data_IF_202634310018
#
_entry.id   IF_202634310018
#
_cell.length_a   1.000
_cell.length_b   1.000
_cell.length_c   1.000
_cell.angle_alpha   90.00
_cell.angle_beta   90.00
_cell.angle_gamma   90.00
#
_symmetry.space_group_name_H-M   'P 1'
#
loop_
_entity.id
_entity.type
_entity.pdbx_description
1 polymer ?
#
# COMPACT_ATOMS: atom_id res chain seq x y z
N UNK A 1 -50.77 -30.44 17.38
CA UNK A 1 -50.32 -30.53 18.23
C UNK A 1 -48.59 -29.62 18.20
N UNK A 2 -48.32 -28.58 18.79
CA UNK A 2 -48.48 -27.94 20.20
C UNK A 2 -47.20 -27.20 20.34
N UNK A 3 -46.52 -26.42 20.94
CA UNK A 3 -47.00 -24.94 21.47
C UNK A 3 -45.88 -23.86 20.80
N UNK A 4 -46.21 -22.60 20.28
CA UNK A 4 -46.19 -21.27 21.00
C UNK A 4 -46.02 -21.05 22.42
N UNK A 5 -45.01 -19.96 22.04
CA UNK A 5 -44.74 -18.73 23.39
C UNK A 5 -43.59 -17.61 22.55
N UNK A 6 -43.72 -16.87 22.55
CA UNK A 6 -43.88 -15.40 22.91
C UNK A 6 -42.94 -14.60 23.58
N UNK A 7 -42.60 -13.21 22.57
CA UNK A 7 -41.34 -12.45 23.11
C UNK A 7 -41.97 -11.41 24.57
N UNK A 8 -41.26 -10.95 25.17
CA UNK A 8 -41.43 -9.21 24.73
C UNK A 8 -39.94 -8.45 24.43
N UNK A 9 -40.53 -7.33 24.48
CA UNK A 9 -39.22 -5.86 24.04
C UNK A 9 -39.69 -5.08 25.60
N UNK A 10 -38.39 -4.67 25.73
CA UNK A 10 -38.16 -3.45 27.16
C UNK A 10 -38.00 -2.03 26.52
N UNK A 11 -38.19 -0.92 26.19
CA UNK A 11 -38.39 -0.04 26.01
C UNK A 11 -38.97 0.68 27.07
N UNK A 12 -37.46 1.58 27.23
CA UNK A 12 -37.60 2.80 29.02
C UNK A 12 -36.21 3.55 28.47
N UNK A 13 -36.26 4.88 29.20
CA UNK A 13 -36.77 5.64 28.45
C UNK A 13 -35.88 7.18 29.14
N UNK A 14 -36.01 8.50 28.07
CA UNK A 14 -35.46 9.44 28.37
C UNK A 14 -35.97 10.51 29.09
N UNK A 15 -35.14 10.91 30.73
CA UNK A 15 -35.79 12.14 31.16
C UNK A 15 -34.38 12.14 31.94
N UNK A 16 -33.54 13.90 32.39
CA UNK A 16 -33.94 15.20 32.02
C UNK A 16 -33.06 15.74 32.85
N UNK A 17 -33.38 17.01 33.13
CA UNK A 17 -32.83 18.64 34.18
C UNK A 17 -31.89 19.28 33.15
N UNK A 18 -32.13 20.49 33.24
CA UNK A 18 -31.56 21.46 32.98
C UNK A 18 -31.71 22.17 34.32
N UNK A 19 -30.82 23.29 34.48
CA UNK A 19 -31.51 24.45 35.27
C UNK A 19 -30.34 25.40 34.41
N UNK A 20 -31.32 26.56 34.08
CA UNK A 20 -31.44 27.93 34.29
C UNK A 20 -30.96 28.90 34.76
N UNK A 21 -30.61 29.53 34.15
CA UNK A 21 -30.30 30.91 34.37
C UNK A 21 -30.32 31.72 35.67
N UNK A 22 -29.25 32.35 35.99
CA UNK A 22 -29.43 33.87 36.39
C UNK A 22 -28.99 35.30 35.52
N UNK A 23 -29.61 36.40 35.66
CA UNK A 23 -29.61 37.78 35.08
C UNK A 23 -29.15 38.21 36.66
N UNK A 24 -28.02 39.28 36.77
CA UNK A 24 -27.93 40.75 36.75
C UNK A 24 -26.80 41.29 36.64
N UNK A 25 -26.71 42.54 36.55
CA UNK A 25 -27.04 43.67 35.94
C UNK A 25 -26.06 44.43 35.62
N UNK A 26 -26.71 46.04 34.85
CA UNK A 26 -26.05 46.73 34.53
C UNK A 26 -25.32 47.74 35.22
N UNK A 27 -24.54 48.50 35.02
CA UNK A 27 -24.16 49.87 35.60
C UNK A 27 -23.10 50.02 34.05
N UNK A 28 -23.33 51.40 33.20
CA UNK A 28 -22.39 52.12 32.71
C UNK A 28 -21.95 53.11 33.18
N UNK A 29 -20.75 53.63 32.28
CA UNK A 29 -20.49 55.08 32.08
C UNK A 29 -20.00 55.55 30.97
N UNK A 30 -20.21 56.38 30.07
CA UNK A 30 -19.37 56.71 29.07
C UNK A 30 -17.71 57.94 29.52
N UNK A 31 -17.42 58.06 27.80
CA UNK A 31 -15.92 58.81 28.11
C UNK A 31 -14.81 58.32 27.23
N UNK A 32 -14.10 58.59 26.21
CA UNK A 32 -14.04 59.46 25.55
C UNK A 32 -12.53 59.19 25.51
N UNK A 33 -12.36 59.25 24.55
CA UNK A 33 -10.82 60.17 23.82
C UNK A 33 -9.77 58.57 23.63
N UNK A 34 -9.23 58.51 22.32
CA UNK A 34 -8.42 58.93 21.40
C UNK A 34 -7.40 57.33 21.19
N UNK A 35 -6.68 57.24 20.39
CA UNK A 35 -6.20 55.29 20.01
C UNK A 35 -4.97 55.12 20.75
N UNK A 36 -5.18 54.67 22.18
CA UNK A 36 -4.07 53.84 22.43
C UNK A 36 -3.19 52.84 21.89
N UNK A 37 -2.01 52.50 21.66
CA UNK A 37 -1.65 51.68 20.91
C UNK A 37 -2.01 49.87 21.51
N UNK A 38 -2.66 49.32 21.34
CA UNK A 38 -3.18 47.84 21.50
C UNK A 38 -1.23 47.47 22.30
N UNK A 39 -1.74 47.36 23.49
CA UNK A 39 -0.64 46.63 24.21
C UNK A 39 -0.69 44.61 23.37
N UNK A 40 0.74 44.32 22.93
CA UNK A 40 0.87 42.86 22.70
C UNK A 40 0.15 42.09 23.78
N UNK A 41 -0.99 40.80 22.97
CA UNK A 41 -1.46 40.13 23.95
C UNK A 41 -0.59 38.90 24.58
N UNK A 42 -0.42 39.15 25.83
CA UNK A 42 0.68 38.21 26.50
C UNK A 42 0.57 36.65 25.70
N UNK A 43 2.02 36.69 25.49
CA UNK A 43 2.74 35.14 24.95
C UNK A 43 2.34 33.81 25.46
N UNK A 44 1.46 33.60 26.29
CA UNK A 44 0.85 33.18 26.57
C UNK A 44 -0.66 32.45 27.18
N UNK A 45 -1.33 32.57 25.95
CA UNK A 45 -2.61 32.29 25.77
C UNK A 45 -2.51 30.96 24.78
N UNK A 46 -2.57 29.87 25.64
CA UNK A 46 -2.48 28.66 24.63
C UNK A 46 -4.16 28.37 23.84
N UNK A 47 -4.13 28.89 22.59
CA UNK A 47 -5.38 28.80 21.89
C UNK A 47 -5.19 27.63 21.14
N UNK A 48 -5.93 26.31 21.33
CA UNK A 48 -6.15 24.88 21.11
C UNK A 48 -6.74 24.99 19.65
N UNK A 49 -7.35 25.99 19.25
CA UNK A 49 -7.82 25.90 17.42
C UNK A 49 -6.13 26.49 16.26
N UNK A 50 -5.72 27.33 17.48
CA UNK A 50 -5.10 27.78 16.52
C UNK A 50 -3.14 26.61 16.34
N UNK A 51 -3.06 26.23 17.65
CA UNK A 51 -2.16 24.61 17.41
C UNK A 51 -2.76 23.78 16.92
N UNK A 52 -3.84 23.36 16.41
CA UNK A 52 -4.36 22.43 15.32
C UNK A 52 -4.01 22.88 14.03
N UNK A 53 -4.40 24.11 13.89
CA UNK A 53 -4.01 24.67 12.46
C UNK A 53 -2.73 24.78 12.13
N UNK A 54 -1.73 24.97 12.85
CA UNK A 54 -0.71 25.00 12.68
C UNK A 54 -0.09 24.21 12.52
N UNK A 55 -0.19 22.98 13.36
CA UNK A 55 -0.11 21.52 12.97
C UNK A 55 -0.93 20.96 11.84
N UNK A 56 -1.37 21.01 11.58
CA UNK A 56 -2.21 20.61 10.15
C UNK A 56 -1.59 21.29 8.80
N UNK A 57 -1.36 22.92 9.24
CA UNK A 57 -0.36 23.40 8.57
C UNK A 57 0.90 22.62 8.04
N UNK A 58 1.91 22.68 9.38
CA UNK A 58 2.78 21.45 9.27
C UNK A 58 2.98 20.35 8.90
N UNK A 59 1.62 19.74 8.97
CA UNK A 59 1.59 18.43 8.53
C UNK A 59 1.86 18.72 6.53
N UNK A 60 0.71 19.43 6.26
CA UNK A 60 0.29 19.59 4.78
C UNK A 60 1.86 19.73 3.63
N UNK A 61 2.17 21.20 5.05
CA UNK A 61 3.96 21.05 4.48
C UNK A 61 4.96 20.35 4.51
N UNK A 62 5.08 19.47 5.46
CA UNK A 62 5.49 17.88 5.41
C UNK A 62 5.62 17.10 4.32
N UNK A 63 4.23 17.05 3.90
CA UNK A 63 3.86 16.26 2.99
C UNK A 63 4.19 16.45 1.65
N UNK A 64 4.76 18.21 1.82
CA UNK A 64 5.72 18.49 0.31
C UNK A 64 7.22 18.32 0.67
N UNK A 65 7.58 18.02 1.46
CA UNK A 65 8.72 18.43 1.31
C UNK A 65 9.92 16.97 1.46
N UNK A 66 8.93 15.73 1.22
CA UNK A 66 9.39 13.89 1.24
C UNK A 66 9.70 13.62 -0.40
N UNK A 67 10.96 13.66 -0.87
CA UNK A 67 11.60 13.41 -2.04
C UNK A 67 11.35 12.10 -2.94
N UNK A 68 9.74 11.79 -2.24
CA UNK A 68 9.40 10.51 -2.46
C UNK A 68 8.23 10.31 -3.86
N UNK A 69 8.48 12.51 -4.75
CA UNK A 69 7.60 12.62 -5.62
C UNK A 69 7.59 11.94 -7.20
N UNK A 70 9.35 11.48 -6.88
CA UNK A 70 9.22 10.71 -8.59
C UNK A 70 9.14 9.93 -8.81
N UNK A 71 8.00 8.91 -8.23
CA UNK A 71 7.40 7.54 -8.20
C UNK A 71 5.90 7.98 -8.86
N UNK A 72 5.30 8.91 -8.20
CA UNK A 72 3.99 9.26 -8.37
C UNK A 72 3.57 9.97 -9.27
N UNK A 73 4.86 10.64 -10.14
CA UNK A 73 3.85 12.09 -10.96
C UNK A 73 3.92 11.41 -12.46
N UNK A 74 3.12 9.99 -12.52
CA UNK A 74 2.63 9.40 -13.56
C UNK A 74 1.46 9.44 -13.97
N UNK A 75 0.58 10.25 -13.54
CA UNK A 75 -0.66 10.06 -13.70
C UNK A 75 -1.71 11.05 -14.31
N UNK A 76 -1.35 10.25 -15.65
CA UNK A 76 -2.42 10.52 -16.61
C UNK A 76 -2.71 9.22 -17.33
N UNK A 77 -3.10 8.40 -16.22
CA UNK A 77 -3.44 7.05 -17.44
C UNK A 77 -5.60 7.09 -17.62
N UNK A 78 -5.50 7.18 -19.04
CA UNK A 78 -6.61 6.97 -19.68
C UNK A 78 -7.35 5.90 -18.71
N UNK A 79 -8.34 6.02 -17.98
CA UNK A 79 -9.41 5.14 -17.51
C UNK A 79 -9.95 4.01 -19.01
N UNK A 80 -9.21 2.74 -18.95
CA UNK A 80 -9.69 1.50 -19.69
C UNK A 80 -10.78 0.97 -18.67
N UNK A 81 -11.95 0.57 -20.21
CA UNK A 81 -12.73 0.10 -19.57
C UNK A 81 -12.51 -1.54 -19.70
N UNK A 82 -12.44 -2.03 -18.85
CA UNK A 82 -11.92 -3.01 -18.03
C UNK A 82 -13.42 -4.51 -18.36
N UNK A 83 -13.21 -5.47 -19.67
CA UNK A 83 -13.97 -6.47 -19.65
C UNK A 83 -13.55 -6.93 -18.43
N UNK A 84 -14.86 -7.34 -17.56
CA UNK A 84 -14.57 -7.69 -15.99
C UNK A 84 -14.83 -9.20 -16.46
N UNK A 85 -14.91 -10.03 -17.49
CA UNK A 85 -14.81 -11.52 -17.40
C UNK A 85 -13.05 -11.86 -17.63
N UNK A 86 -12.47 -10.95 -18.17
CA UNK A 86 -11.62 -11.52 -18.26
C UNK A 86 -10.12 -11.22 -16.86
N UNK A 87 -11.09 -10.26 -15.72
CA UNK A 87 -10.67 -10.10 -14.79
C UNK A 87 -10.93 -10.66 -13.32
N UNK A 88 -11.70 -11.91 -13.40
CA UNK A 88 -11.97 -12.82 -12.31
C UNK A 88 -10.86 -13.05 -11.69
N UNK A 89 -9.63 -12.23 -11.66
CA UNK A 89 -8.70 -12.36 -10.82
C UNK A 89 -8.34 -11.17 -10.67
N UNK A 90 -8.81 -10.19 -10.11
CA UNK A 90 -8.96 -9.33 -9.73
C UNK A 90 -7.11 -8.96 -8.97
N UNK A 91 -6.34 -8.15 -9.68
CA UNK A 91 -4.68 -7.78 -8.38
C UNK A 91 -4.89 -7.74 -7.14
N UNK A 92 -4.36 -8.36 -6.64
CA UNK A 92 -4.87 -8.01 -5.27
C UNK A 92 -3.91 -8.15 -4.25
N UNK A 93 -3.30 -7.37 -3.32
CA UNK A 93 -1.93 -7.32 -2.15
C UNK A 93 -1.75 -9.04 -1.26
N UNK A 94 -3.01 -9.92 -1.47
CA UNK A 94 -2.84 -10.87 -0.81
C UNK A 94 -2.72 -12.17 -1.46
N UNK A 95 -1.87 -11.53 -2.85
CA UNK A 95 -1.94 -13.60 -3.98
C UNK A 95 -0.03 -13.47 -3.44
N UNK A 96 0.59 -13.13 -2.57
CA UNK A 96 1.55 -12.99 -2.46
C UNK A 96 2.12 -12.67 -0.97
N UNK A 97 3.06 -13.15 -0.54
CA UNK A 97 4.11 -12.93 0.96
C UNK A 97 5.34 -12.75 0.66
N UNK A 98 5.91 -11.35 0.90
CA UNK A 98 7.17 -11.24 0.82
C UNK A 98 7.78 -11.38 2.25
N UNK A 99 8.92 -12.24 2.68
CA UNK A 99 9.36 -12.46 4.11
C UNK A 99 11.04 -11.65 4.54
N UNK A 100 11.59 -11.38 5.74
CA UNK A 100 12.44 -11.43 5.66
C UNK A 100 13.33 -12.97 6.36
N UNK A 101 14.30 -13.26 6.50
CA UNK A 101 14.98 -14.36 6.84
C UNK A 101 15.08 -14.07 8.65
N UNK A 102 15.31 -14.96 9.83
CA UNK A 102 15.44 -14.97 10.45
C UNK A 102 16.84 -14.35 11.37
N UNK A 103 18.03 -14.64 10.28
CA UNK A 103 19.33 -14.12 10.53
C UNK A 103 18.84 -13.17 9.06
N UNK A 104 19.07 -11.80 9.43
CA UNK A 104 18.85 -10.79 8.06
C UNK A 104 20.36 -10.51 7.50
N UNK A 105 21.55 -11.54 8.00
CA UNK A 105 22.92 -11.67 7.09
C UNK A 105 22.87 -12.75 6.60
N UNK A 106 21.92 -13.17 6.42
CA UNK A 106 21.41 -14.43 5.04
C UNK A 106 21.45 -13.55 4.00
N UNK A 107 20.69 -12.76 3.81
CA UNK A 107 20.76 -12.10 2.75
C UNK A 107 22.07 -11.08 2.13
N UNK A 108 22.81 -11.18 2.80
CA UNK A 108 24.61 -11.02 2.34
C UNK A 108 25.12 -12.01 0.68
N UNK A 109 25.28 -11.04 0.05
CA UNK A 109 25.35 -11.95 -1.26
C UNK A 109 24.45 -12.52 -2.28
N UNK A 110 23.26 -12.71 -1.72
CA UNK A 110 22.04 -13.09 -2.41
C UNK A 110 21.58 -12.25 -3.18
N UNK A 111 21.18 -12.64 -4.74
CA UNK A 111 20.98 -11.88 -5.34
C UNK A 111 19.53 -11.67 -5.52
N UNK A 112 18.73 -10.77 -6.36
CA UNK A 112 16.56 -10.29 -5.84
C UNK A 112 16.04 -11.86 -6.46
N UNK A 113 16.56 -12.22 -7.55
CA UNK A 113 16.01 -13.31 -7.84
C UNK A 113 16.19 -14.37 -7.47
N UNK A 114 17.24 -14.96 -6.44
CA UNK A 114 17.29 -15.64 -5.24
C UNK A 114 16.54 -15.38 -4.16
N UNK A 115 16.63 -14.18 -3.43
CA UNK A 115 15.76 -13.68 -2.80
C UNK A 115 14.14 -14.09 -3.00
N UNK A 116 13.56 -13.65 -3.96
CA UNK A 116 12.53 -13.57 -4.71
C UNK A 116 11.69 -15.71 -4.38
N UNK A 117 13.06 -16.90 -4.41
CA UNK A 117 12.66 -17.77 -4.72
C UNK A 117 12.68 -18.60 -3.44
N UNK A 118 13.43 -17.99 -2.11
CA UNK A 118 13.57 -18.43 -0.94
C UNK A 118 12.76 -17.55 -0.10
N UNK A 119 12.42 -16.25 -0.29
CA UNK A 119 11.22 -15.59 0.75
C UNK A 119 9.84 -14.72 -0.38
N UNK A 120 9.65 -15.03 -1.47
CA UNK A 120 8.48 -15.04 -1.75
C UNK A 120 7.76 -16.44 -1.59
N UNK A 121 6.42 -16.59 -1.11
CA UNK A 121 5.26 -17.35 -1.25
C UNK A 121 4.09 -16.20 -2.35
N UNK A 122 3.79 -17.11 -2.40
CA UNK A 122 2.62 -16.97 -3.56
C UNK A 122 1.47 -18.04 -3.45
N UNK A 123 0.07 -17.50 -3.45
CA UNK A 123 -1.47 -18.21 -2.95
C UNK A 123 -1.49 -19.15 -4.15
N UNK A 124 -2.22 -20.63 -3.22
CA UNK A 124 -1.73 -21.85 -4.37
C UNK A 124 -3.03 -21.43 -5.89
N UNK A 125 -3.94 -20.73 -5.35
CA UNK A 125 -5.07 -20.53 -6.64
C UNK A 125 -4.02 -19.45 -7.72
N UNK A 126 -3.51 -18.25 -7.23
CA UNK A 126 -2.84 -17.65 -7.73
C UNK A 126 -0.94 -18.30 -8.88
N UNK A 127 -1.06 -19.17 -8.49
CA UNK A 127 0.44 -20.04 -8.90
C UNK A 127 -0.10 -21.17 -10.07
N UNK A 128 -1.79 -21.58 -10.18
CA UNK A 128 -2.21 -22.23 -10.96
C UNK A 128 -2.71 -21.61 -12.70
N UNK A 129 -2.71 -20.14 -11.71
CA UNK A 129 -2.73 -19.16 -12.96
C UNK A 129 -2.07 -18.86 -13.86
N UNK A 130 -0.28 -18.77 -13.20
CA UNK A 130 0.38 -18.47 -13.73
C UNK A 130 1.31 -19.61 -14.29
N UNK A 131 1.12 -21.14 -13.73
CA UNK A 131 1.18 -22.48 -14.27
C UNK A 131 0.55 -22.33 -16.22
N UNK A 132 -0.45 -22.19 -15.83
CA UNK A 132 -1.26 -22.09 -17.01
C UNK A 132 -0.13 -21.43 -18.60
N UNK A 133 -0.15 -19.79 -18.24
CA UNK A 133 0.45 -19.29 -18.71
C UNK A 133 1.65 -19.59 -18.76
N UNK A 134 2.82 -19.79 -17.98
CA UNK A 134 4.06 -20.62 -17.96
C UNK A 134 4.10 -21.56 -19.14
N UNK A 135 2.87 -22.85 -18.76
CA UNK A 135 3.40 -23.94 -19.49
C UNK A 135 2.70 -23.39 -21.47
N UNK A 136 1.72 -22.56 -21.34
CA UNK A 136 1.93 -21.61 -23.16
C UNK A 136 2.61 -21.04 -23.57
N UNK A 137 3.05 -20.62 -22.97
CA UNK A 137 4.95 -19.97 -23.47
C UNK A 137 5.75 -20.84 -23.65
N UNK A 138 5.98 -21.94 -22.77
CA UNK A 138 6.76 -23.42 -22.93
C UNK A 138 6.60 -24.22 -24.07
N UNK A 139 6.33 -24.16 -25.23
CA UNK A 139 6.58 -24.81 -26.44
C UNK A 139 7.16 -25.61 -26.59
N UNK A 140 8.42 -25.30 -26.11
CA UNK A 140 10.06 -25.75 -26.80
C UNK A 140 10.74 -26.90 -25.27
N UNK A 141 9.56 -27.35 -24.10
CA UNK A 141 10.12 -28.47 -23.58
C UNK A 141 11.69 -28.29 -22.22
N UNK A 142 12.30 -27.16 -22.57
CA UNK A 142 13.56 -26.78 -22.28
C UNK A 142 13.21 -26.68 -20.31
N UNK A 143 12.25 -25.94 -19.90
CA UNK A 143 11.95 -26.17 -18.60
C UNK A 143 12.44 -24.75 -18.38
N UNK A 144 12.97 -23.90 -19.12
CA UNK A 144 12.88 -22.28 -18.26
C UNK A 144 12.15 -21.50 -19.76
N UNK A 145 12.41 -20.24 -19.33
CA UNK A 145 11.76 -19.24 -20.37
C UNK A 145 12.55 -18.36 -20.59
N UNK A 146 13.44 -17.76 -21.69
CA UNK A 146 14.11 -16.51 -21.83
C UNK A 146 13.39 -14.97 -21.75
N UNK A 147 14.41 -14.34 -21.68
CA UNK A 147 13.77 -12.94 -20.93
C UNK A 147 12.88 -12.66 -22.05
N UNK A 148 12.54 -13.06 -23.39
CA UNK A 148 11.83 -12.05 -24.17
C UNK A 148 10.24 -13.03 -23.85
N UNK A 149 10.29 -14.41 -23.65
CA UNK A 149 9.32 -15.45 -23.36
C UNK A 149 8.95 -15.06 -21.77
N UNK A 150 9.39 -14.41 -21.13
CA UNK A 150 9.20 -14.01 -20.04
C UNK A 150 8.55 -12.14 -19.70
N UNK A 151 9.19 -11.51 -20.80
CA UNK A 151 8.28 -10.82 -20.99
C UNK A 151 6.98 -10.38 -21.44
N UNK A 152 6.87 -11.42 -22.35
CA UNK A 152 5.95 -11.51 -23.10
C UNK A 152 4.34 -12.42 -22.09
N UNK A 153 5.46 -12.90 -21.61
CA UNK A 153 4.34 -13.74 -19.97
C UNK A 153 3.40 -13.08 -19.20
N UNK A 154 4.41 -12.24 -19.06
CA UNK A 154 3.84 -11.06 -17.92
C UNK A 154 3.25 -10.25 -18.49
N UNK A 155 3.07 -9.94 -19.65
CA UNK A 155 2.14 -8.64 -20.01
C UNK A 155 0.74 -9.47 -20.29
N UNK A 156 0.94 -11.54 -20.22
CA UNK A 156 -0.28 -12.05 -20.67
C UNK A 156 -1.06 -12.18 -19.05
N UNK A 157 0.18 -12.24 -18.16
CA UNK A 157 -0.92 -12.40 -16.49
C UNK A 157 -1.55 -11.37 -16.28
N UNK A 158 -1.05 -10.20 -17.13
CA UNK A 158 -1.83 -8.34 -16.57
C UNK A 158 -3.00 -8.49 -17.88
N UNK A 159 -3.07 -9.35 -18.41
CA UNK A 159 -4.24 -9.00 -20.00
C UNK A 159 -3.84 -8.33 -20.57
N UNK A 160 -2.46 -8.13 -21.21
CA UNK A 160 -1.80 -7.09 -22.25
C UNK A 160 -2.72 -5.43 -21.55
N UNK A 161 -3.01 -5.83 -20.60
CA UNK A 161 -2.89 -4.08 -20.32
C UNK A 161 -1.70 -3.01 -20.10
N UNK A 162 -0.77 -3.96 -19.04
CA UNK A 162 0.21 -3.45 -18.84
C UNK A 162 1.46 -3.09 -20.05
N UNK A 163 2.07 -2.25 -20.42
CA UNK A 163 3.13 -1.66 -21.34
C UNK A 163 4.59 -2.38 -20.96
N UNK A 164 5.01 -2.54 -22.28
CA UNK A 164 6.70 -3.02 -21.82
C UNK A 164 7.40 -2.15 -20.95
N UNK A 165 7.49 -0.88 -20.85
CA UNK A 165 8.08 0.05 -20.18
C UNK A 165 7.95 -0.50 -18.52
N UNK A 166 6.81 -0.51 -18.10
CA UNK A 166 6.41 -1.09 -16.60
C UNK A 166 6.88 -2.67 -16.74
N UNK A 167 6.63 -3.96 -17.88
CA UNK A 167 7.55 -4.91 -17.40
C UNK A 167 8.99 -5.00 -17.27
N UNK A 168 9.70 -3.94 -18.18
CA UNK A 168 10.68 -3.90 -18.23
C UNK A 168 11.71 -3.37 -16.76
N UNK A 169 10.50 -2.46 -16.30
CA UNK A 169 10.38 -1.83 -14.46
C UNK A 169 11.28 -2.99 -13.68
N UNK A 170 10.07 -4.07 -13.79
CA UNK A 170 10.01 -5.26 -12.96
C UNK A 170 11.28 -5.88 -13.12
N UNK A 171 11.52 -6.43 -14.53
CA UNK A 171 12.42 -6.76 -14.70
C UNK A 171 13.96 -6.36 -14.46
N UNK A 172 13.82 -5.15 -14.31
CA UNK A 172 15.46 -4.38 -13.73
C UNK A 172 15.43 -4.52 -12.08
N UNK A 173 14.51 -4.59 -11.47
CA UNK A 173 14.25 -4.67 -9.84
C UNK A 173 14.88 -6.20 -9.64
N UNK A 174 14.56 -6.93 -10.53
CA UNK A 174 15.14 -7.95 -9.93
C UNK A 174 16.53 -8.58 -10.72
N UNK A 175 17.14 -7.32 -11.55
CA UNK A 175 18.32 -7.83 -11.70
C UNK A 175 18.28 -8.64 -13.32
N UNK A 176 17.43 -8.75 -14.05
CA UNK A 176 16.73 -9.78 -15.26
C UNK A 176 17.34 -9.29 -16.47
N UNK A 177 18.63 -9.98 -17.06
CA UNK A 177 18.91 -9.71 -18.34
C UNK A 177 18.86 -10.84 -19.31
N UNK A 178 18.98 -10.13 -20.65
CA UNK A 178 18.78 -11.51 -21.87
C UNK A 178 19.73 -12.38 -21.55
N UNK A 179 20.21 -13.09 -20.93
CA UNK A 179 21.08 -14.14 -20.38
C UNK A 179 20.24 -14.93 -19.74
N UNK A 180 19.21 -14.08 -18.55
CA UNK A 180 18.56 -14.74 -17.55
C UNK A 180 17.45 -15.82 -17.89
N UNK A 181 17.44 -16.86 -17.63
CA UNK A 181 16.64 -17.95 -17.79
C UNK A 181 15.76 -17.95 -16.41
N UNK A 182 14.24 -18.57 -16.90
CA UNK A 182 13.09 -18.52 -15.67
C UNK A 182 12.68 -19.87 -15.44
N UNK A 183 12.52 -20.36 -14.43
CA UNK A 183 11.89 -21.62 -13.84
C UNK A 183 10.48 -21.24 -13.79
N UNK A 184 9.86 -21.94 -13.36
CA UNK A 184 8.40 -21.68 -12.99
C UNK A 184 8.45 -21.22 -11.36
N UNK A 185 9.43 -21.54 -10.58
CA UNK A 185 9.30 -21.06 -9.54
C UNK A 185 9.66 -19.65 -8.95
N UNK A 186 10.72 -18.96 -10.01
CA UNK A 186 11.18 -17.83 -10.29
C UNK A 186 9.94 -16.70 -11.21
N UNK A 187 9.94 -17.42 -11.77
CA UNK A 187 8.69 -17.12 -13.33
C UNK A 187 7.41 -16.58 -11.91
N UNK A 188 6.83 -17.67 -11.20
CA UNK A 188 5.65 -17.43 -10.36
C UNK A 188 5.78 -16.05 -9.27
N UNK A 189 7.55 -16.11 -8.47
CA UNK A 189 7.57 -14.81 -8.12
C UNK A 189 7.27 -13.68 -8.45
N UNK A 190 7.99 -13.65 -10.01
CA UNK A 190 8.24 -12.37 -10.34
C UNK A 190 6.75 -11.81 -10.88
N UNK A 191 6.10 -12.87 -11.25
CA UNK A 191 4.08 -12.16 -11.07
C UNK A 191 4.15 -11.87 -10.42
N UNK A 192 3.77 -12.29 -8.81
CA UNK A 192 3.45 -12.20 -7.81
C UNK A 192 3.85 -10.51 -6.98
N UNK A 193 5.27 -10.43 -7.73
CA UNK A 193 5.96 -9.34 -7.45
C UNK A 193 5.35 -8.13 -8.20
N UNK A 194 5.22 -8.42 -10.06
CA UNK A 194 4.77 -7.73 -10.57
C UNK A 194 3.20 -6.76 -10.29
N UNK A 195 2.06 -8.30 -10.17
CA UNK A 195 0.78 -7.75 -9.54
C UNK A 195 1.20 -6.95 -8.36
N UNK A 196 1.71 -6.99 -7.38
CA UNK A 196 1.97 -6.24 -6.65
C UNK A 196 2.85 -4.34 -6.92
N UNK A 197 3.65 -4.70 -7.59
CA UNK A 197 4.16 -3.44 -8.12
C UNK A 197 2.98 -2.52 -8.88
N UNK A 198 2.34 -3.54 -9.79
CA UNK A 198 1.21 -2.73 -10.67
C UNK A 198 0.11 -2.64 -10.13
N UNK A 199 0.13 -3.02 -8.78
CA UNK A 199 -1.46 -3.38 -8.31
C UNK A 199 -2.28 -1.78 -8.21
N UNK A 200 -1.84 -0.79 -8.35
CA UNK A 200 -2.77 0.33 -8.58
C UNK A 200 -3.23 0.33 -10.00
N UNK A 201 -2.64 -0.15 -11.01
CA UNK A 201 -3.66 -0.17 -12.49
C UNK A 201 -4.86 -0.71 -12.52
N UNK A 202 -4.85 -1.49 -11.56
CA UNK A 202 -6.08 -2.76 -11.28
C UNK A 202 -6.92 -2.12 -10.26
N UNK A 203 -6.40 -1.21 -9.19
CA UNK A 203 -7.43 -1.08 -8.59
C UNK A 203 -8.47 0.04 -8.95
N UNK A 204 -9.85 -0.35 -8.40
CA UNK A 204 -10.95 0.82 -8.80
C UNK A 204 -11.09 1.45 -7.00
N UNK A 205 -11.71 2.67 -6.74
CA UNK A 205 -12.07 3.75 -5.90
C UNK A 205 -12.65 2.75 -4.98
N UNK A 206 -13.94 1.45 -5.36
CA UNK A 206 -14.57 0.64 -4.35
C UNK A 206 -14.12 -0.15 -3.84
N UNK A 207 -12.46 -0.79 -4.31
CA UNK A 207 -11.85 -2.42 -3.73
C UNK A 207 -11.36 -1.89 -2.60
N UNK A 208 -11.13 -0.38 -2.16
CA UNK A 208 -10.09 -0.25 -0.97
C UNK A 208 -9.62 -0.52 0.62
N UNK A 209 -11.55 -0.62 0.78
CA UNK A 209 -11.82 -0.80 2.22
C UNK A 209 -12.17 -1.97 2.94
N UNK A 210 -11.88 -3.35 2.05
CA UNK A 210 -12.24 -4.60 2.47
C UNK A 210 -11.31 -5.50 3.01
N UNK A 211 -9.72 -5.42 2.99
CA UNK A 211 -8.73 -6.23 2.51
C UNK A 211 -7.68 -6.42 3.17
N UNK A 212 -7.30 -5.22 4.20
CA UNK A 212 -6.27 -5.70 5.13
C UNK A 212 -6.46 -6.43 6.03
N UNK A 213 -6.22 -7.85 5.53
CA UNK A 213 -5.89 -8.98 6.23
C UNK A 213 -4.56 -9.08 7.43
N UNK A 214 -4.83 -9.81 8.54
CA UNK A 214 -3.73 -10.40 9.34
C UNK A 214 -2.48 -10.25 8.72
N UNK A 215 -2.61 -10.99 7.53
CA UNK A 215 -1.15 -11.18 6.64
C UNK A 215 -0.38 -9.85 5.88
N UNK A 216 -0.90 -9.00 5.51
CA UNK A 216 -0.90 -7.55 5.17
C UNK A 216 0.33 -7.18 6.85
N UNK A 217 0.00 -7.03 7.64
CA UNK A 217 0.27 -6.54 9.11
C UNK A 217 1.61 -7.47 9.48
N UNK A 218 1.66 -8.55 8.90
CA UNK A 218 2.77 -9.61 9.77
C UNK A 218 4.12 -8.95 8.39
N UNK A 219 3.60 -8.93 7.37
CA UNK A 219 4.44 -8.56 6.35
C UNK A 219 4.98 -7.25 6.64
N UNK A 220 4.28 -5.88 6.82
CA UNK A 220 4.19 -4.83 7.37
C UNK A 220 4.96 -4.55 8.57
N UNK A 221 4.93 -5.47 9.17
CA UNK A 221 5.97 -5.54 10.52
C UNK A 221 7.50 -6.24 10.30
N UNK A 222 7.59 -7.07 9.46
CA UNK A 222 8.43 -7.49 8.90
C UNK A 222 9.93 -6.39 8.73
N UNK A 223 8.87 -5.53 7.43
CA UNK A 223 9.34 -4.62 7.05
C UNK A 223 9.63 -3.06 7.30
N UNK A 224 8.68 -3.29 8.55
CA UNK A 224 8.83 -2.11 9.36
C UNK A 224 10.51 -1.63 9.90
N UNK A 225 10.96 -0.47 9.46
CA UNK A 225 11.75 0.18 10.16
C UNK A 225 12.86 -0.80 9.73
N UNK A 226 13.18 -1.44 8.06
CA UNK A 226 14.22 -2.33 7.49
C UNK A 226 15.67 -1.87 6.99
N UNK A 227 15.48 -0.18 7.20
CA UNK A 227 16.92 0.43 6.71
C UNK A 227 17.44 0.51 8.46
N UNK A 228 16.97 0.20 9.25
CA UNK A 228 17.02 0.06 10.78
C UNK A 228 18.02 -1.45 11.00
N UNK A 229 16.58 -2.24 10.52
CA UNK A 229 17.49 -4.00 10.42
C UNK A 229 18.52 -4.27 9.36
N UNK A 230 18.83 -3.50 8.66
CA UNK A 230 19.77 -4.24 7.68
C UNK A 230 21.53 -3.02 8.15
N UNK A 231 21.47 -2.74 9.21
CA UNK A 231 22.11 -1.76 9.15
C UNK A 231 23.49 -2.33 9.69
N UNK A 232 24.49 -2.11 9.21
CA UNK A 232 25.78 -2.95 9.50
C UNK A 232 25.62 -4.79 8.53
N UNK A 233 24.82 -4.63 8.05
CA UNK A 233 24.75 -5.60 6.66
C UNK A 233 25.12 -5.36 5.29
N UNK A 234 26.14 -6.37 5.09
CA UNK A 234 26.42 -5.90 3.36
C UNK A 234 25.08 -6.15 1.87
N UNK A 235 24.57 -5.16 2.25
CA UNK A 235 23.32 -5.67 1.09
C UNK A 235 23.69 -5.09 0.03
N UNK A 236 23.30 -5.50 -0.99
CA UNK A 236 23.57 -5.19 -2.62
C UNK A 236 22.66 -4.15 -3.11
N UNK A 237 22.97 -3.30 -4.22
CA UNK A 237 22.06 -2.27 -4.25
C UNK A 237 20.95 -2.46 -5.30
N UNK A 238 20.94 -3.61 -5.80
CA UNK A 238 20.07 -4.10 -6.29
C UNK A 238 18.72 -5.03 -5.45
N UNK A 239 19.36 -5.79 -4.63
CA UNK A 239 18.63 -6.05 -3.28
C UNK A 239 17.74 -4.63 -2.61
N UNK A 240 18.27 -3.82 -2.58
CA UNK A 240 17.82 -2.68 -1.71
C UNK A 240 16.97 -2.02 -2.61
N UNK A 241 16.86 -1.61 -3.71
CA UNK A 241 16.26 -1.56 -5.09
C UNK A 241 14.73 -2.75 -5.45
N UNK A 242 14.94 -3.62 -4.87
CA UNK A 242 13.91 -4.65 -4.64
C UNK A 242 13.22 -4.01 -3.14
N UNK A 243 13.57 -4.17 -2.35
CA UNK A 243 13.11 -4.29 -1.01
C UNK A 243 12.31 -2.57 -0.68
N UNK A 244 12.75 -1.86 -1.80
CA UNK A 244 12.12 0.05 -2.21
C UNK A 244 10.27 -0.48 -2.34
N UNK A 245 10.30 -1.57 -3.50
CA UNK A 245 9.15 -1.93 -3.74
C UNK A 245 7.96 -3.10 -3.41
N UNK A 246 8.66 -3.57 -1.93
CA UNK A 246 8.06 -4.30 -0.87
C UNK A 246 7.36 -3.21 0.14
#
# INVERSE_FOLDING_TARGET
>A
MGKSQKKPQSKRSASGKSPAKRKRKQHGKEAGGGPAPSRPKSALIYDQQTDLEERMAAFQSQALADDTQDFMTMGHYKKLEMNYTQTRLAASKLICHFRLPVDIRALEGITPQQYLLHYCTVDRRRCNHYKSIFIQMHLDKHGFLSYKDCQQALSKVHGNIVGAAQINTVLDIVGADNNSKFDFHLFSALCALSERMLYHVFVTEEDDHTGRGKRDALEEADFYLLDMKLQGCNISQEMRKLFSVL
#
